data_IF_712796279008
#
_entry.id   IF_712796279008
#
_cell.length_a   1.000
_cell.length_b   1.000
_cell.length_c   1.000
_cell.angle_alpha   90.00
_cell.angle_beta   90.00
_cell.angle_gamma   90.00
#
_symmetry.space_group_name_H-M   'P 1'
#
loop_
_entity.id
_entity.type
_entity.pdbx_description
1 polymer ?
#
# COMPACT_ATOMS: atom_id res chain seq x y z
N UNK A 1 -8.67 -78.83 -8.26
CA UNK A 1 -7.95 -78.12 -7.06
C UNK A 1 -7.47 -76.87 -8.24
N UNK A 2 -7.79 -75.56 -8.09
CA UNK A 2 -7.06 -74.71 -6.89
C UNK A 2 -5.92 -74.75 -8.13
N UNK A 3 -5.51 -73.13 -8.54
CA UNK A 3 -6.16 -71.81 -7.67
C UNK A 3 -6.05 -71.16 -9.57
N UNK A 4 -6.92 -70.08 -9.54
CA UNK A 4 -6.82 -69.03 -10.38
C UNK A 4 -5.12 -67.59 -9.75
N UNK A 5 -4.69 -67.11 -10.49
CA UNK A 5 -3.80 -65.77 -10.12
C UNK A 5 -4.14 -64.94 -10.90
N UNK A 6 -4.79 -63.82 -11.01
CA UNK A 6 -4.94 -62.80 -12.06
C UNK A 6 -3.69 -61.82 -11.82
N UNK A 7 -3.30 -61.57 -12.45
CA UNK A 7 -1.98 -59.96 -12.53
C UNK A 7 -2.84 -58.67 -12.79
N UNK A 8 -3.47 -58.16 -11.56
CA UNK A 8 -3.51 -56.87 -12.02
C UNK A 8 -2.61 -56.02 -11.50
N UNK A 9 -2.53 -54.59 -12.63
CA UNK A 9 -1.89 -53.71 -12.50
C UNK A 9 -0.69 -52.88 -11.47
N UNK A 10 0.21 -52.27 -12.65
CA UNK A 10 0.42 -50.78 -12.11
C UNK A 10 0.52 -49.81 -12.87
N UNK A 11 -0.53 -48.67 -12.43
CA UNK A 11 -1.10 -47.82 -13.25
C UNK A 11 0.17 -46.80 -12.44
N UNK A 12 1.68 -46.14 -12.84
CA UNK A 12 2.31 -45.04 -12.71
C UNK A 12 1.42 -43.79 -12.58
N UNK A 13 1.00 -43.37 -11.75
CA UNK A 13 0.55 -42.33 -11.79
C UNK A 13 1.40 -41.35 -11.29
N UNK A 14 2.66 -40.31 -12.14
CA UNK A 14 3.24 -39.62 -11.94
C UNK A 14 2.50 -38.05 -11.54
N UNK A 15 1.95 -37.93 -10.57
CA UNK A 15 1.71 -37.06 -9.98
C UNK A 15 2.15 -36.07 -10.02
N UNK A 16 2.61 -35.16 -11.02
CA UNK A 16 2.85 -33.52 -11.17
C UNK A 16 2.10 -32.49 -10.19
N UNK A 17 2.98 -32.59 -9.38
CA UNK A 17 2.30 -31.46 -8.62
C UNK A 17 2.76 -30.56 -9.48
N UNK A 18 2.11 -29.44 -10.18
CA UNK A 18 2.14 -28.22 -10.60
C UNK A 18 2.78 -27.11 -9.28
N UNK A 19 3.83 -26.82 -8.84
CA UNK A 19 4.19 -25.64 -8.30
C UNK A 19 3.50 -24.22 -8.34
N UNK A 20 2.04 -24.51 -8.36
CA UNK A 20 1.37 -23.13 -8.71
C UNK A 20 2.36 -21.73 -7.35
N UNK A 21 3.49 -20.85 -7.97
CA UNK A 21 3.64 -19.85 -7.73
C UNK A 21 2.59 -18.92 -7.75
N UNK A 22 1.98 -19.12 -6.66
CA UNK A 22 0.60 -17.74 -6.16
C UNK A 22 2.22 -16.75 -5.88
N UNK A 23 1.67 -15.08 -6.83
CA UNK A 23 2.47 -14.42 -6.48
C UNK A 23 2.71 -14.10 -4.69
N UNK A 24 3.35 -14.80 -4.36
CA UNK A 24 3.63 -14.68 -2.77
C UNK A 24 3.93 -13.15 -2.39
N UNK A 25 2.48 -12.83 -1.48
CA UNK A 25 2.96 -11.51 -0.39
C UNK A 25 4.14 -11.90 0.88
N UNK A 26 4.64 -13.29 0.91
CA UNK A 26 5.21 -13.96 1.53
C UNK A 26 6.64 -13.51 1.72
N UNK A 27 7.12 -11.93 1.47
CA UNK A 27 8.46 -11.32 1.64
C UNK A 27 7.75 -10.41 1.88
N UNK A 28 7.05 -9.69 2.54
CA UNK A 28 6.97 -8.29 3.08
C UNK A 28 7.76 -8.58 4.70
N UNK A 29 8.82 -7.98 4.53
CA UNK A 29 9.93 -8.06 6.12
C UNK A 29 9.01 -7.45 7.13
N UNK A 30 7.54 -8.31 7.59
CA UNK A 30 7.02 -7.52 8.92
C UNK A 30 7.78 -8.50 10.21
N UNK A 31 7.76 -8.00 11.07
CA UNK A 31 8.45 -9.08 11.86
C UNK A 31 7.86 -10.12 12.80
N UNK A 32 8.04 -11.33 13.71
CA UNK A 32 7.18 -12.02 13.91
C UNK A 32 6.02 -11.73 14.88
N UNK A 33 6.45 -10.82 15.62
CA UNK A 33 5.57 -10.14 16.47
C UNK A 33 4.47 -9.49 16.02
N UNK A 34 4.59 -8.70 14.80
CA UNK A 34 3.49 -8.47 13.88
C UNK A 34 2.68 -9.01 13.19
N UNK A 35 3.57 -10.26 12.52
CA UNK A 35 2.67 -11.25 11.25
C UNK A 35 1.19 -11.52 12.09
N UNK A 36 0.84 -11.38 13.02
CA UNK A 36 -0.81 -12.03 13.77
C UNK A 36 -1.70 -10.83 13.01
N UNK A 37 -1.26 -9.70 13.85
CA UNK A 37 -1.92 -8.48 12.86
C UNK A 37 -1.99 -8.12 11.69
N UNK A 38 -0.88 -8.26 11.33
CA UNK A 38 -0.76 -7.91 9.71
C UNK A 38 -1.55 -8.78 8.87
N UNK A 39 -1.82 -9.87 9.46
CA UNK A 39 -2.68 -11.05 8.82
C UNK A 39 -3.72 -10.92 9.29
N UNK A 40 -4.27 -10.50 10.08
CA UNK A 40 -5.82 -9.99 10.91
C UNK A 40 -6.22 -8.94 9.97
N UNK A 41 -5.66 -8.06 9.33
CA UNK A 41 -5.76 -7.13 8.08
C UNK A 41 -6.17 -7.72 6.99
N UNK A 42 -5.36 -8.36 6.68
CA UNK A 42 -5.14 -9.23 5.20
C UNK A 42 -6.34 -9.82 4.58
N UNK A 43 -6.62 -10.46 6.16
CA UNK A 43 -8.16 -11.41 6.25
C UNK A 43 -9.61 -10.62 6.42
N UNK A 44 -9.39 -9.50 6.59
CA UNK A 44 -10.58 -8.56 7.07
C UNK A 44 -10.67 -7.56 5.87
N UNK A 45 -10.91 -7.33 4.26
CA UNK A 45 -11.18 -6.09 3.65
C UNK A 45 -11.35 -4.80 4.81
N UNK A 46 -12.45 -5.29 5.35
CA UNK A 46 -13.73 -4.30 6.31
C UNK A 46 -12.59 -3.79 7.36
N UNK A 47 -11.80 -4.47 7.90
CA UNK A 47 -10.77 -4.10 8.95
C UNK A 47 -9.41 -3.22 8.29
N UNK A 48 -9.20 -3.65 7.19
CA UNK A 48 -7.84 -2.91 6.45
C UNK A 48 -8.52 -1.24 6.32
N UNK A 49 -9.58 -1.76 5.58
CA UNK A 49 -10.55 -0.06 5.16
C UNK A 49 -10.30 0.76 6.48
N UNK A 50 -10.47 0.05 7.77
CA UNK A 50 -10.40 1.12 8.88
C UNK A 50 -9.30 1.78 9.28
N UNK A 51 -8.18 0.44 9.17
CA UNK A 51 -6.95 0.56 9.41
C UNK A 51 -6.62 1.66 8.84
N UNK A 52 -6.38 1.47 7.92
CA UNK A 52 -6.02 3.01 6.57
C UNK A 52 -6.76 4.37 6.52
N UNK A 53 -8.17 4.19 7.17
CA UNK A 53 -8.50 5.21 6.87
C UNK A 53 -8.24 6.16 7.91
N UNK A 54 -8.21 7.85 7.79
CA UNK A 54 -7.85 8.96 8.33
C UNK A 54 -6.50 8.73 8.46
N UNK A 55 -5.66 8.20 7.14
CA UNK A 55 -4.53 8.40 7.89
C UNK A 55 -3.65 8.86 6.57
N UNK A 56 -2.26 9.50 7.01
CA UNK A 56 -1.65 9.90 5.83
C UNK A 56 -0.32 8.79 6.28
N UNK A 57 0.18 8.68 4.62
CA UNK A 57 1.05 7.31 4.59
C UNK A 57 1.96 7.49 3.62
N UNK A 58 3.12 7.49 4.21
CA UNK A 58 4.57 7.70 2.99
C UNK A 58 5.13 6.60 2.50
N UNK A 59 5.38 6.56 1.32
CA UNK A 59 5.99 5.62 0.46
C UNK A 59 7.60 6.39 -0.17
N UNK A 60 8.32 5.47 -0.09
CA UNK A 60 9.22 5.65 -1.19
C UNK A 60 9.72 4.53 -2.36
N UNK A 61 9.87 5.40 -3.47
CA UNK A 61 10.48 4.27 -4.39
C UNK A 61 11.46 5.03 -5.42
N UNK A 62 12.81 4.57 -5.99
CA UNK A 62 13.46 5.43 -6.75
C UNK A 62 13.26 5.84 -7.91
N UNK A 63 11.87 5.40 -8.49
CA UNK A 63 11.50 6.01 -9.91
C UNK A 63 10.87 7.40 -9.31
N UNK A 64 10.15 7.55 -8.32
CA UNK A 64 9.05 8.97 -8.06
C UNK A 64 9.54 9.32 -6.83
N UNK A 65 10.53 9.08 -5.97
CA UNK A 65 11.22 9.77 -4.78
C UNK A 65 9.68 9.53 -3.97
N UNK A 66 9.80 10.32 -2.52
CA UNK A 66 8.81 10.20 -1.62
C UNK A 66 7.25 11.26 -1.87
N UNK A 67 6.88 9.62 -1.42
CA UNK A 67 4.74 10.23 -2.03
C UNK A 67 4.48 10.20 -0.79
N UNK A 68 3.66 10.79 -0.21
CA UNK A 68 3.13 11.08 1.16
C UNK A 68 1.57 10.90 0.62
N UNK A 69 0.22 10.38 0.92
CA UNK A 69 -0.69 10.25 0.79
C UNK A 69 -1.78 10.21 1.92
N UNK A 70 -2.94 11.00 2.07
CA UNK A 70 -3.63 10.67 3.19
C UNK A 70 -5.23 10.02 2.58
N UNK A 71 -5.53 9.40 3.07
CA UNK A 71 -6.65 8.49 3.22
C UNK A 71 -7.88 9.04 3.75
N UNK A 72 -8.85 10.07 3.40
CA UNK A 72 -9.79 10.29 4.25
C UNK A 72 -10.67 8.82 4.95
N UNK A 73 -11.48 9.05 5.55
CA UNK A 73 -12.71 8.01 6.36
C UNK A 73 -14.21 7.86 4.88
N UNK A 74 -14.16 9.08 4.07
CA UNK A 74 -15.52 9.18 2.97
C UNK A 74 -14.79 8.21 1.76
N UNK A 75 -13.53 7.74 1.71
CA UNK A 75 -12.89 7.55 0.53
C UNK A 75 -12.13 8.05 -0.47
N UNK A 76 -12.08 9.81 -0.39
CA UNK A 76 -10.92 10.49 -0.85
C UNK A 76 -9.72 10.75 -0.28
N UNK A 77 -8.40 11.00 -0.95
CA UNK A 77 -7.20 11.20 -1.27
C UNK A 77 -6.61 11.99 -2.05
N UNK A 78 -5.71 12.74 -1.00
CA UNK A 78 -5.06 13.31 -1.09
C UNK A 78 -3.37 13.15 -1.74
N UNK A 79 -2.79 13.10 -2.31
CA UNK A 79 -1.21 12.62 -3.02
C UNK A 79 -0.36 14.02 -3.08
N UNK A 80 0.22 14.14 -2.93
CA UNK A 80 1.67 14.62 -2.93
C UNK A 80 3.28 14.19 -3.45
N UNK A 81 3.82 14.56 -3.88
CA UNK A 81 4.97 13.44 -4.55
C UNK A 81 5.85 15.06 -5.32
N UNK A 82 7.14 14.66 -4.82
CA UNK A 82 7.77 15.60 -5.90
C UNK A 82 7.55 16.07 -7.66
N UNK A 83 7.61 17.50 -7.52
CA UNK A 83 7.44 18.52 -8.47
C UNK A 83 6.07 18.46 -7.94
N UNK A 84 5.29 18.17 -7.22
CA UNK A 84 3.71 18.81 -7.21
C UNK A 84 3.85 19.81 -6.32
N UNK A 85 3.09 21.22 -6.88
CA UNK A 85 2.77 22.10 -5.99
C UNK A 85 1.76 22.36 -4.96
N UNK A 86 0.62 20.81 -5.40
CA UNK A 86 -0.80 21.17 -5.14
C UNK A 86 -1.12 19.50 -4.74
N UNK A 87 -1.55 19.34 -3.97
CA UNK A 87 -1.73 17.76 -3.94
C UNK A 87 -2.97 17.19 -4.86
N UNK A 88 -2.62 16.10 -5.61
CA UNK A 88 -3.91 15.81 -6.45
C UNK A 88 -4.64 14.77 -5.78
N UNK A 89 -5.91 15.49 -6.08
CA UNK A 89 -7.46 14.97 -5.09
C UNK A 89 -7.86 13.37 -6.16
N UNK A 90 -8.12 12.61 -5.71
CA UNK A 90 -8.53 11.29 -6.14
C UNK A 90 -9.50 10.59 -4.95
N UNK A 91 -9.72 8.90 -5.09
CA UNK A 91 -10.78 8.92 -4.36
C UNK A 91 -9.82 7.29 -4.57
N UNK A 92 -10.22 6.73 -3.54
CA UNK A 92 -9.32 5.21 -2.83
C UNK A 92 -10.86 4.22 -2.35
N UNK A 93 -10.20 3.21 -2.55
CA UNK A 93 -10.82 2.01 -1.69
C UNK A 93 -10.00 0.41 -1.64
N UNK A 94 -10.87 0.15 -0.95
CA UNK A 94 -10.13 -1.58 -1.07
C UNK A 94 -11.31 -2.26 -1.03
N UNK A 95 -10.80 -3.36 -2.34
CA UNK A 95 -11.58 -4.31 -3.35
C UNK A 95 -11.09 -5.41 -3.00
N UNK A 96 -11.40 -6.49 -3.48
CA UNK A 96 -11.01 -7.87 -3.55
C UNK A 96 -11.40 -8.84 -2.70
N UNK A 97 -11.13 -10.24 -2.64
CA UNK A 97 -11.58 -10.99 -1.38
C UNK A 97 -10.32 -10.96 0.10
N UNK A 98 -10.72 -11.34 0.67
CA UNK A 98 -10.22 -11.52 2.31
C UNK A 98 -8.86 -12.58 1.91
N UNK A 99 -7.57 -12.31 2.51
CA UNK A 99 -6.34 -13.03 2.20
C UNK A 99 -5.69 -12.30 0.50
N UNK A 100 -6.38 -11.83 -0.13
CA UNK A 100 -6.00 -10.76 -1.12
C UNK A 100 -6.70 -9.52 -1.44
N UNK A 101 -6.66 -8.66 -0.73
CA UNK A 101 -7.31 -7.04 -0.17
C UNK A 101 -6.09 -6.73 -1.88
N UNK A 102 -6.93 -5.79 -2.14
CA UNK A 102 -6.44 -4.61 -3.31
C UNK A 102 -6.72 -3.15 -2.54
N UNK A 103 -5.35 -2.53 -3.12
CA UNK A 103 -6.21 -0.97 -2.37
C UNK A 103 -6.30 -0.23 -4.26
N UNK A 104 -7.20 0.37 -4.37
CA UNK A 104 -7.42 1.08 -5.65
C UNK A 104 -7.59 2.81 -5.45
N UNK A 105 -6.66 3.71 -6.34
CA UNK A 105 -6.93 4.93 -6.28
C UNK A 105 -7.49 5.14 -7.39
N UNK A 106 -8.32 6.49 -7.70
CA UNK A 106 -8.54 7.32 -9.07
C UNK A 106 -8.61 8.72 -8.61
N UNK A 107 -7.48 9.06 -9.92
CA UNK A 107 -6.97 10.58 -9.98
C UNK A 107 -7.52 10.94 -11.38
N UNK A 108 -8.94 11.83 -11.15
CA UNK A 108 -9.20 12.15 -12.53
C UNK A 108 -9.19 13.23 -13.75
N UNK A 109 -8.30 14.20 -12.78
CA UNK A 109 -7.71 14.89 -13.38
C UNK A 109 -5.27 14.73 -13.65
N UNK A 110 -4.95 13.84 -13.13
CA UNK A 110 -3.39 13.58 -13.16
C UNK A 110 -3.17 13.04 -14.67
N UNK A 111 -1.67 13.23 -14.60
CA UNK A 111 -0.68 12.47 -15.56
C UNK A 111 -0.03 11.82 -14.74
N UNK A 112 0.60 10.43 -15.31
CA UNK A 112 2.09 9.53 -14.76
C UNK A 112 2.98 10.57 -15.29
N UNK A 113 3.86 10.83 -14.32
CA UNK A 113 5.06 11.70 -14.32
C UNK A 113 6.02 10.90 -15.15
N UNK A 114 6.09 10.18 -15.53
CA UNK A 114 7.27 9.22 -16.23
C UNK A 114 6.66 8.84 -17.79
N UNK A 115 5.85 8.43 -17.36
CA UNK A 115 5.14 7.87 -19.08
C UNK A 115 4.02 9.05 -19.90
N UNK A 116 3.50 10.07 -18.93
CA UNK A 116 3.05 10.86 -19.62
C UNK A 116 2.07 10.40 -19.90
N UNK A 117 1.03 9.69 -19.56
CA UNK A 117 -0.50 8.89 -19.48
C UNK A 117 -1.01 9.68 -18.79
N UNK A 118 -2.39 10.27 -19.37
CA UNK A 118 -3.52 10.64 -18.74
C UNK A 118 -3.96 9.67 -17.98
N UNK A 119 -4.50 10.07 -15.78
CA UNK A 119 -4.96 9.07 -15.42
C UNK A 119 -6.63 9.49 -16.04
N UNK A 120 -7.26 9.06 -14.63
CA UNK A 120 -8.62 9.21 -14.54
C UNK A 120 -9.17 7.78 -15.08
N UNK A 121 -8.55 6.40 -14.36
CA UNK A 121 -8.96 5.28 -14.21
C UNK A 121 -8.30 4.85 -13.01
N UNK A 122 -9.40 3.65 -12.34
CA UNK A 122 -9.15 2.84 -11.01
C UNK A 122 -7.89 1.92 -11.81
N UNK A 123 -7.16 2.54 -10.70
CA UNK A 123 -5.42 1.68 -10.54
C UNK A 123 -5.57 0.94 -9.41
N UNK A 124 -5.05 -0.33 -9.37
CA UNK A 124 -4.97 -1.03 -7.93
C UNK A 124 -3.94 -2.20 -7.75
N UNK A 125 -3.41 -2.00 -6.44
CA UNK A 125 -2.72 -3.06 -6.15
C UNK A 125 -2.62 -3.67 -4.86
N UNK A 126 -1.75 -4.61 -4.55
CA UNK A 126 -1.76 -5.16 -3.75
C UNK A 126 -1.87 -4.32 -2.42
N UNK A 127 -3.17 -4.29 -1.49
CA UNK A 127 -3.38 -3.72 -0.25
C UNK A 127 -1.99 -3.92 0.62
N UNK A 128 -1.58 -5.21 0.82
CA UNK A 128 -0.50 -5.43 1.64
C UNK A 128 1.02 -4.73 1.43
N UNK A 129 1.00 -3.84 0.33
CA UNK A 129 2.19 -3.22 0.09
C UNK A 129 2.07 -1.51 0.45
N UNK A 130 0.50 -1.47 1.42
CA UNK A 130 0.61 -0.30 2.50
C UNK A 130 0.64 -0.13 3.82
N UNK A 131 0.49 -1.61 4.16
CA UNK A 131 0.80 -2.11 5.54
C UNK A 131 2.25 -1.76 5.66
N UNK A 132 3.13 -2.25 4.75
CA UNK A 132 4.59 -2.22 5.06
C UNK A 132 5.13 -0.94 4.12
N UNK A 133 4.31 0.25 4.08
CA UNK A 133 5.36 2.11 4.11
C UNK A 133 5.82 2.11 5.36
N UNK A 134 7.11 3.24 4.60
CA UNK A 134 7.88 3.44 5.85
C UNK A 134 7.27 3.83 7.03
N UNK A 135 6.43 5.19 7.00
CA UNK A 135 5.45 5.41 7.78
C UNK A 135 3.85 5.76 7.56
N UNK A 136 3.44 5.46 8.41
CA UNK A 136 1.76 5.62 8.71
C UNK A 136 1.33 6.38 9.89
N UNK A 137 0.07 7.41 9.90
CA UNK A 137 0.58 8.60 10.62
C UNK A 137 -1.38 8.62 10.88
N UNK A 138 -1.98 8.77 12.02
CA UNK A 138 -3.38 8.79 12.05
C UNK A 138 -3.97 10.40 11.63
N UNK A 139 -4.57 10.57 10.77
CA UNK A 139 -4.95 11.80 10.57
C UNK A 139 -4.03 12.38 9.17
N UNK A 140 -4.84 13.64 8.99
CA UNK A 140 -4.38 14.67 7.78
C UNK A 140 -3.07 15.46 8.47
N UNK A 141 -2.27 14.67 8.81
CA UNK A 141 -0.80 15.59 9.46
C UNK A 141 -0.57 16.77 8.70
N UNK A 142 -0.46 16.39 7.37
CA UNK A 142 0.21 17.39 7.03
C UNK A 142 -1.03 18.60 6.11
N UNK A 143 -2.02 18.54 6.66
CA UNK A 143 -3.35 19.39 6.11
C UNK A 143 -3.67 18.96 4.43
N UNK A 144 -3.43 18.14 3.69
CA UNK A 144 -3.11 17.89 2.16
C UNK A 144 -4.90 18.23 1.81
N UNK A 145 -5.75 17.94 2.50
CA UNK A 145 -7.24 18.05 1.99
C UNK A 145 -7.72 19.76 2.13
N UNK A 146 -7.04 20.19 3.04
CA UNK A 146 -7.50 21.64 3.17
C UNK A 146 -6.16 22.33 1.61
N UNK A 147 -4.96 21.77 1.59
CA UNK A 147 -3.86 22.12 0.80
C UNK A 147 -4.19 22.04 -0.54
N UNK A 148 -5.29 21.08 -0.92
CA UNK A 148 -5.38 20.79 -2.33
C UNK A 148 -6.03 22.18 -3.22
N UNK A 149 -6.11 22.87 -2.50
CA UNK A 149 -6.87 24.73 -2.77
C UNK A 149 -5.29 25.92 -2.85
N UNK A 150 -4.41 25.33 -2.34
CA UNK A 150 -3.33 26.41 -1.82
C UNK A 150 -2.08 25.75 -2.43
N UNK A 151 -1.54 26.22 -2.99
CA UNK A 151 0.42 25.83 -3.81
C UNK A 151 1.02 25.74 -2.46
N UNK A 152 1.78 24.49 -2.22
CA UNK A 152 3.13 24.74 -1.36
C UNK A 152 4.20 25.87 -1.79
N UNK A 153 5.04 26.49 -0.52
CA UNK A 153 5.38 27.39 -0.98
C UNK A 153 6.95 26.91 -2.07
N UNK A 154 6.99 25.51 -1.52
CA UNK A 154 8.27 24.54 -2.21
C UNK A 154 7.29 23.23 -2.41
N UNK A 155 8.10 22.64 -3.69
CA UNK A 155 7.68 20.93 -3.81
C UNK A 155 8.29 20.27 -2.70
N UNK A 156 8.05 19.03 -2.70
CA UNK A 156 9.09 17.85 -2.22
C UNK A 156 10.07 17.67 -3.12
N UNK A 157 11.29 17.56 -3.01
CA UNK A 157 12.44 17.29 -3.48
C UNK A 157 12.94 15.81 -4.00
N UNK A 158 13.07 15.35 -5.29
CA UNK A 158 12.65 14.39 -6.11
C UNK A 158 13.77 13.27 -5.32
N UNK A 159 14.92 13.33 -5.04
CA UNK A 159 15.90 12.35 -5.08
C UNK A 159 15.85 12.09 -3.70
N UNK A 160 15.73 12.44 -2.53
CA UNK A 160 15.44 12.03 -0.94
C UNK A 160 14.44 11.17 -1.13
N UNK A 161 14.64 10.52 0.13
CA UNK A 161 13.60 9.81 0.93
C UNK A 161 13.91 10.19 2.49
N UNK A 162 12.29 11.84 2.25
CA UNK A 162 12.22 12.53 3.27
C UNK A 162 10.97 11.86 4.32
N UNK A 163 11.15 11.93 5.45
CA UNK A 163 10.09 11.89 6.46
C UNK A 163 8.99 12.41 6.60
N UNK A 164 7.83 12.30 6.98
CA UNK A 164 6.78 13.09 7.41
C UNK A 164 7.57 13.84 8.12
N UNK A 165 7.82 13.85 9.31
CA UNK A 165 8.31 14.75 10.25
C UNK A 165 8.68 15.83 9.43
N UNK A 166 10.11 15.51 9.05
CA UNK A 166 11.01 16.28 8.39
C UNK A 166 10.07 17.46 6.90
N UNK A 167 9.08 16.87 6.35
CA UNK A 167 8.03 17.90 5.55
C UNK A 167 7.15 18.49 6.25
N UNK A 168 6.60 18.23 7.60
CA UNK A 168 5.77 18.87 8.31
C UNK A 168 7.09 20.21 8.80
N UNK A 169 8.27 19.89 9.23
CA UNK A 169 9.24 20.92 9.03
C UNK A 169 9.61 21.87 8.54
N UNK A 170 9.64 21.36 7.48
CA UNK A 170 9.67 22.17 5.99
C UNK A 170 8.92 23.57 5.84
N UNK A 171 7.55 22.61 6.03
CA UNK A 171 6.55 23.63 5.79
C UNK A 171 5.66 24.23 7.24
N UNK A 172 6.81 24.35 8.32
CA UNK A 172 6.38 25.58 9.36
C UNK A 172 5.45 24.59 9.93
N UNK A 173 4.55 23.54 10.26
CA UNK A 173 3.30 22.90 9.95
C UNK A 173 4.13 23.11 11.81
N UNK A 174 3.10 22.28 12.71
CA UNK A 174 3.11 21.93 14.27
C UNK A 174 3.78 20.61 13.90
N UNK A 175 4.48 20.25 15.03
CA UNK A 175 5.26 18.95 15.24
C UNK A 175 4.28 17.52 15.35
N UNK A 176 4.34 16.55 14.75
CA UNK A 176 3.85 15.07 15.06
C UNK A 176 3.71 15.18 16.40
N UNK A 177 2.56 14.57 16.52
CA UNK A 177 2.11 14.27 17.97
C UNK A 177 2.22 12.51 17.90
N UNK A 178 1.61 12.17 16.85
CA UNK A 178 1.01 10.86 16.30
C UNK A 178 1.81 9.83 16.74
N UNK A 179 1.68 8.71 17.27
CA UNK A 179 3.41 7.57 16.54
C UNK A 179 2.91 7.01 15.62
N UNK A 180 4.34 6.61 14.61
CA UNK A 180 4.10 5.97 13.34
C UNK A 180 3.90 4.32 13.85
N UNK A 181 2.55 4.20 12.94
CA UNK A 181 1.59 2.68 13.44
C UNK A 181 2.22 1.57 12.84
N UNK A 182 2.92 2.10 11.79
CA UNK A 182 3.58 0.67 10.87
C UNK A 182 3.90 -0.43 11.52
N UNK A 183 4.44 -1.29 10.79
CA UNK A 183 4.72 -2.62 11.76
C UNK A 183 6.04 -2.71 11.64
N UNK A 184 6.71 -3.22 12.49
CA UNK A 184 8.07 -3.70 12.84
C UNK A 184 8.80 -4.49 11.34
N UNK A 185 10.04 -4.42 11.07
CA UNK A 185 10.46 -4.69 10.05
C UNK A 185 11.81 -5.97 10.41
N UNK A 186 11.46 -7.03 10.34
CA UNK A 186 12.76 -7.81 11.03
C UNK A 186 13.53 -7.05 9.97
N UNK A 187 15.07 -6.37 11.01
CA UNK A 187 16.23 -6.46 10.77
C UNK A 187 16.78 -4.63 10.44
N UNK A 188 15.57 -4.18 11.33
CA UNK A 188 15.69 -2.13 11.25
C UNK A 188 16.43 -2.00 12.92
#
# INVERSE_FOLDING_TARGET
MTRIFSLSALVVISGLALSGCAPSVARLAVSEADKPRFNALLADPTALRAFLADTTIKNWDSRYGTQIEYHSVSGRTWLVFPGNLRSLQGFWKITGPAGNPRICYLYPHSRDAITGKPGGDWECGPAALKLTADEIRDGDVLGLQKQGLTPYPKTLPAKYDISISEVVKALGLRPLRQKNKTFEQDGS
#
